data_IF_201594645519
#
_entry.id   IF_201594645519
#
_cell.length_a   1.000
_cell.length_b   1.000
_cell.length_c   1.000
_cell.angle_alpha   90.00
_cell.angle_beta   90.00
_cell.angle_gamma   90.00
#
_symmetry.space_group_name_H-M   'P 1'
#
loop_
_entity.id
_entity.type
_entity.pdbx_description
1 polymer ?
#
# COMPACT_ATOMS: atom_id res chain seq x y z
N UNK A 1 -8.95 10.53 23.43
CA UNK A 1 -7.82 9.50 22.56
C UNK A 1 -7.04 10.58 21.74
N UNK A 2 -5.91 9.79 21.38
CA UNK A 2 -5.13 9.92 19.91
C UNK A 2 -5.51 9.15 18.94
N UNK A 3 -6.14 10.02 17.40
CA UNK A 3 -6.50 8.62 16.69
C UNK A 3 -5.25 7.41 15.99
N UNK A 4 -5.45 6.78 16.18
CA UNK A 4 -4.19 5.59 15.22
C UNK A 4 -4.85 5.39 14.12
N UNK A 5 -6.12 5.28 13.52
CA UNK A 5 -6.77 5.21 11.95
C UNK A 5 -8.12 5.47 12.32
N UNK A 6 -8.71 6.34 11.19
CA UNK A 6 -9.89 6.49 10.88
C UNK A 6 -10.48 5.34 10.39
N UNK A 7 -10.26 3.99 10.53
CA UNK A 7 -11.10 2.45 9.75
C UNK A 7 -12.67 2.84 10.39
N UNK A 8 -12.86 2.72 11.62
CA UNK A 8 -14.31 2.40 11.60
C UNK A 8 -15.00 3.70 10.81
N UNK A 9 -14.39 4.69 11.04
CA UNK A 9 -15.22 6.00 10.74
C UNK A 9 -15.68 5.46 8.94
N UNK A 10 -14.26 5.14 8.12
CA UNK A 10 -14.52 5.34 6.95
C UNK A 10 -15.31 4.05 6.56
N UNK A 11 -15.51 2.93 6.95
CA UNK A 11 -15.87 1.43 7.28
C UNK A 11 -17.28 1.87 7.19
N UNK A 12 -17.82 2.75 8.18
CA UNK A 12 -19.18 3.16 8.78
C UNK A 12 -19.55 4.11 7.03
N UNK A 13 -18.88 4.90 6.84
CA UNK A 13 -19.10 5.66 6.17
C UNK A 13 -19.22 5.56 4.26
N UNK A 14 -18.56 4.21 4.29
CA UNK A 14 -18.58 3.97 2.91
C UNK A 14 -19.71 3.17 2.44
N UNK A 15 -20.94 2.79 3.58
CA UNK A 15 -21.74 2.12 3.66
C UNK A 15 -23.28 2.91 2.91
N UNK A 16 -22.56 4.28 2.78
CA UNK A 16 -23.85 5.22 2.18
C UNK A 16 -23.07 6.37 1.28
N UNK A 17 -21.49 6.39 1.38
CA UNK A 17 -20.85 7.43 0.38
C UNK A 17 -20.16 6.42 -0.61
N UNK A 18 -19.98 4.96 -1.20
CA UNK A 18 -19.68 4.37 -1.92
C UNK A 18 -17.69 4.39 -1.31
N UNK A 19 -17.65 6.00 -1.62
CA UNK A 19 -15.78 6.53 -1.49
C UNK A 19 -15.60 7.25 -0.84
N UNK A 20 -15.03 6.97 0.56
CA UNK A 20 -14.62 8.22 1.31
C UNK A 20 -13.28 8.06 1.43
N UNK A 21 -12.88 9.36 2.12
CA UNK A 21 -11.48 9.53 2.47
C UNK A 21 -11.23 10.23 3.70
N UNK A 22 -10.45 10.08 4.55
CA UNK A 22 -9.76 10.98 5.40
C UNK A 22 -8.29 11.28 5.34
N UNK A 23 -7.92 13.06 5.36
CA UNK A 23 -6.52 13.33 5.68
C UNK A 23 -6.75 14.04 7.16
N UNK A 24 -5.72 13.47 7.97
CA UNK A 24 -6.10 13.47 9.40
C UNK A 24 -4.64 13.13 10.02
N UNK A 25 -4.04 13.56 11.01
CA UNK A 25 -3.35 13.68 11.73
C UNK A 25 -3.50 11.77 12.27
N UNK A 26 -2.13 11.05 12.21
CA UNK A 26 -2.04 9.81 13.36
C UNK A 26 -0.80 9.15 13.91
N UNK A 27 -1.36 8.66 14.91
CA UNK A 27 -1.02 8.98 16.21
C UNK A 27 -0.55 7.01 16.65
N UNK A 28 0.54 6.65 16.57
CA UNK A 28 1.15 4.93 16.90
C UNK A 28 2.32 5.32 17.43
N UNK A 29 1.88 4.42 18.79
CA UNK A 29 3.24 3.76 19.63
C UNK A 29 4.37 3.11 18.59
N UNK A 30 5.21 3.37 18.20
CA UNK A 30 6.16 2.78 17.64
C UNK A 30 7.21 1.97 18.79
N UNK A 31 7.47 1.04 18.32
CA UNK A 31 8.75 0.78 19.04
C UNK A 31 9.79 0.97 18.85
N UNK A 32 10.03 1.21 17.75
CA UNK A 32 11.31 1.69 17.13
C UNK A 32 11.37 3.30 16.61
N UNK A 33 12.48 3.70 16.46
CA UNK A 33 13.11 4.97 16.35
C UNK A 33 13.77 5.09 15.73
N UNK A 34 13.26 4.58 13.92
CA UNK A 34 13.85 4.94 12.62
C UNK A 34 12.97 5.43 11.31
N UNK A 35 13.87 5.82 10.37
CA UNK A 35 13.13 7.06 9.47
C UNK A 35 11.71 6.30 9.00
N UNK A 36 11.73 5.22 8.76
CA UNK A 36 10.58 4.81 8.92
C UNK A 36 9.07 4.54 9.57
N UNK A 37 9.52 4.58 10.87
CA UNK A 37 8.77 4.30 12.14
C UNK A 37 8.39 5.72 12.79
N UNK A 38 7.41 6.76 12.55
CA UNK A 38 7.20 7.84 12.97
C UNK A 38 6.15 8.04 14.22
N UNK A 39 5.79 8.60 14.86
CA UNK A 39 4.48 8.27 16.13
C UNK A 39 3.59 9.02 15.94
N UNK A 40 4.02 10.25 14.68
CA UNK A 40 2.74 11.40 14.65
C UNK A 40 3.36 11.38 13.11
N UNK A 41 1.93 11.72 11.86
CA UNK A 41 2.12 11.68 10.58
C UNK A 41 0.60 12.41 10.47
N UNK A 42 0.69 13.10 9.16
CA UNK A 42 -0.67 13.52 8.53
C UNK A 42 -0.68 12.14 7.31
N UNK A 43 -2.09 11.16 7.89
CA UNK A 43 -2.50 10.19 6.88
C UNK A 43 -3.04 10.54 5.96
N UNK A 44 -3.54 9.88 4.56
CA UNK A 44 -4.19 10.17 3.70
C UNK A 44 -4.86 8.33 4.09
N UNK A 45 -5.44 8.80 3.76
CA UNK A 45 -6.87 7.34 4.16
C UNK A 45 -7.89 7.39 3.09
N UNK A 46 -8.11 6.39 2.43
CA UNK A 46 -9.51 6.12 1.78
C UNK A 46 -10.01 4.55 1.78
N UNK A 47 -11.15 4.66 1.52
CA UNK A 47 -11.82 3.23 1.54
C UNK A 47 -13.02 3.45 -0.04
N UNK A 48 -13.21 2.37 -0.29
CA UNK A 48 -14.30 1.58 -1.56
C UNK A 48 -15.19 0.69 -0.99
N UNK A 49 -15.94 0.81 -1.31
CA UNK A 49 -17.20 -0.19 -0.75
C UNK A 49 -17.62 -0.16 -2.57
N UNK A 50 -17.98 -1.42 -3.16
CA UNK A 50 -18.81 -1.86 -4.55
C UNK A 50 -17.64 -2.23 -5.22
N UNK A 51 -16.25 -2.82 -4.95
CA UNK A 51 -15.14 -3.18 -5.85
C UNK A 51 -15.44 -4.51 -6.26
N UNK A 52 -14.92 -4.53 -7.31
CA UNK A 52 -14.26 -6.35 -7.69
C UNK A 52 -13.71 -6.91 -7.53
N UNK A 53 -12.59 -5.94 -7.17
CA UNK A 53 -10.63 -6.73 -6.48
C UNK A 53 -10.18 -5.50 -6.28
N UNK A 54 -9.23 -6.23 -5.18
CA UNK A 54 -8.05 -5.11 -5.17
C UNK A 54 -7.74 -4.01 -5.71
N UNK A 55 -7.71 -4.59 -7.15
CA UNK A 55 -6.80 -3.81 -7.92
C UNK A 55 -7.81 -2.42 -8.24
N UNK A 56 -9.03 -2.37 -8.10
CA UNK A 56 -9.49 -1.65 -8.02
C UNK A 56 -9.37 0.09 -7.05
N UNK A 57 -8.79 -0.69 -6.06
CA UNK A 57 -8.46 -0.13 -5.09
C UNK A 57 -7.15 0.51 -5.66
N UNK A 58 -6.48 -0.37 -5.95
CA UNK A 58 -4.68 -0.21 -6.51
C UNK A 58 -4.59 0.64 -7.66
N UNK A 59 -5.84 0.81 -8.76
CA UNK A 59 -6.33 2.13 -9.58
C UNK A 59 -6.71 2.98 -9.22
N UNK A 60 -7.08 3.20 -8.24
CA UNK A 60 -7.65 4.29 -7.59
C UNK A 60 -6.36 5.31 -7.70
N UNK A 61 -5.74 4.30 -6.39
CA UNK A 61 -4.42 5.23 -5.87
C UNK A 61 -3.37 5.41 -6.82
N UNK A 62 -3.35 4.98 -7.68
CA UNK A 62 -2.52 5.27 -8.84
C UNK A 62 -3.22 6.67 -9.56
N UNK A 63 -4.76 6.68 -10.05
CA UNK A 63 -4.85 8.17 -10.64
C UNK A 63 -4.73 9.13 -9.94
N UNK A 64 -5.26 8.88 -8.32
CA UNK A 64 -4.53 9.92 -7.08
C UNK A 64 -3.49 10.38 -6.91
N UNK A 65 -2.04 9.19 -7.62
CA UNK A 65 -1.22 9.75 -7.15
C UNK A 65 -0.43 10.30 -8.67
N UNK A 66 -1.00 9.88 -9.65
CA UNK A 66 -0.49 10.62 -10.75
C UNK A 66 -1.33 11.88 -10.86
N UNK A 67 -2.23 12.43 -10.62
CA UNK A 67 -2.55 13.74 -10.36
C UNK A 67 -2.12 14.49 -10.06
N UNK A 68 -1.74 14.18 -8.32
CA UNK A 68 -0.96 14.48 -7.10
C UNK A 68 0.56 14.87 -7.50
N UNK A 69 1.43 14.17 -8.54
CA UNK A 69 2.35 14.96 -9.18
C UNK A 69 2.61 15.57 -9.86
N UNK A 70 1.42 15.47 -11.33
CA UNK A 70 1.09 16.22 -12.42
C UNK A 70 0.77 17.60 -11.73
N UNK A 71 0.11 17.65 -10.64
CA UNK A 71 -0.82 19.37 -9.84
C UNK A 71 0.70 19.95 -9.16
N UNK A 72 1.74 19.00 -8.51
CA UNK A 72 3.07 19.25 -7.69
C UNK A 72 3.81 20.16 -9.13
N UNK A 73 3.62 19.27 -10.49
CA UNK A 73 4.81 19.59 -11.48
C UNK A 73 4.34 21.21 -12.12
N UNK A 74 3.03 21.55 -11.94
CA UNK A 74 2.17 22.86 -12.36
C UNK A 74 2.24 23.69 -11.41
N UNK A 75 2.12 23.81 -10.39
CA UNK A 75 2.19 24.50 -8.95
C UNK A 75 3.09 24.75 -8.31
N UNK A 76 3.79 24.04 -8.00
CA UNK A 76 5.14 24.35 -7.05
C UNK A 76 6.20 24.09 -7.51
N UNK A 77 6.91 24.62 -9.03
CA UNK A 77 7.71 24.30 -9.83
C UNK A 77 8.99 25.14 -8.78
N UNK A 78 8.56 26.57 -8.42
CA UNK A 78 9.75 26.96 -7.79
C UNK A 78 10.36 26.21 -6.51
N UNK A 79 9.43 25.89 -5.69
CA UNK A 79 9.80 25.13 -4.29
C UNK A 79 10.16 23.61 -5.29
N UNK A 80 9.90 22.53 -5.93
CA UNK A 80 10.34 21.42 -6.86
C UNK A 80 11.97 22.17 -6.88
N UNK A 81 12.44 23.06 -7.27
CA UNK A 81 13.77 23.73 -8.18
C UNK A 81 14.48 23.88 -6.31
N UNK A 82 13.93 24.48 -5.83
CA UNK A 82 14.88 24.64 -4.43
C UNK A 82 14.77 23.75 -3.81
N UNK A 83 14.23 22.62 -3.42
CA UNK A 83 14.50 21.69 -2.82
C UNK A 83 15.15 20.11 -3.48
N UNK A 84 15.36 20.45 -4.62
CA UNK A 84 16.36 19.70 -5.92
C UNK A 84 15.37 18.48 -6.39
N UNK A 85 14.20 18.34 -5.93
CA UNK A 85 13.36 17.33 -5.92
C UNK A 85 12.83 17.07 -7.26
N UNK A 86 12.98 15.68 -7.75
CA UNK A 86 12.65 15.07 -9.16
C UNK A 86 11.30 14.71 -8.62
N UNK A 87 10.36 15.16 -9.64
CA UNK A 87 8.68 14.43 -9.59
C UNK A 87 8.76 13.32 -10.90
N UNK A 88 8.23 12.20 -10.46
CA UNK A 88 8.11 11.02 -11.48
C UNK A 88 6.76 11.50 -12.39
N UNK A 89 7.29 11.10 -13.34
CA UNK A 89 5.83 10.59 -14.04
C UNK A 89 5.15 9.26 -14.50
N UNK A 90 3.78 9.55 -13.56
CA UNK A 90 3.52 8.16 -13.55
C UNK A 90 2.32 7.70 -14.94
N UNK A 91 2.94 6.73 -15.72
CA UNK A 91 2.08 6.07 -16.36
C UNK A 91 0.82 5.42 -16.05
N UNK A 92 1.67 4.16 -15.71
CA UNK A 92 0.67 2.79 -14.97
C UNK A 92 1.89 2.73 -13.76
N UNK A 93 1.33 1.76 -12.76
CA UNK A 93 2.20 1.37 -11.94
C UNK A 93 2.52 0.08 -11.88
N UNK A 94 3.39 -0.89 -11.82
CA UNK A 94 3.71 -2.09 -12.38
C UNK A 94 3.39 -2.82 -10.80
N UNK A 95 3.12 -3.90 -11.07
CA UNK A 95 2.69 -4.87 -10.37
C UNK A 95 3.36 -6.28 -10.31
N UNK A 96 4.02 -7.07 -8.91
CA UNK A 96 4.47 -8.29 -8.84
C UNK A 96 4.06 -8.80 -7.76
N UNK A 97 3.86 -10.11 -7.72
CA UNK A 97 3.22 -10.74 -6.47
C UNK A 97 4.47 -10.62 -5.34
N UNK A 98 4.32 -10.93 -3.88
CA UNK A 98 5.30 -11.48 -3.61
C UNK A 98 6.42 -12.66 -3.71
N UNK A 99 5.84 -13.62 -4.34
CA UNK A 99 6.52 -14.65 -4.79
C UNK A 99 7.52 -14.30 -5.67
N UNK A 100 7.00 -13.48 -6.79
CA UNK A 100 7.71 -12.62 -8.28
C UNK A 100 8.42 -11.97 -7.41
N UNK A 101 8.67 -11.40 -6.55
CA UNK A 101 9.17 -10.22 -5.83
C UNK A 101 10.08 -11.19 -5.43
N UNK A 102 10.14 -12.15 -4.57
CA UNK A 102 11.49 -13.14 -3.92
C UNK A 102 12.33 -13.60 -5.03
N UNK A 103 11.69 -14.22 -6.11
CA UNK A 103 11.96 -14.94 -7.46
C UNK A 103 13.39 -13.92 -8.28
N UNK A 104 13.00 -12.52 -8.21
CA UNK A 104 13.36 -11.32 -9.21
C UNK A 104 14.96 -11.56 -7.78
N UNK A 105 14.61 -11.03 -6.46
CA UNK A 105 15.51 -11.09 -5.71
C UNK A 105 16.79 -12.07 -5.07
N UNK A 106 16.09 -13.29 -5.36
CA UNK A 106 16.84 -14.96 -6.09
C UNK A 106 17.79 -14.69 -4.47
N UNK A 107 19.30 -14.91 -4.39
CA UNK A 107 20.00 -15.35 -3.40
C UNK A 107 20.51 -13.85 -2.68
N UNK A 108 19.85 -12.88 -3.42
CA UNK A 108 20.24 -11.52 -2.69
C UNK A 108 18.92 -11.06 -1.60
N UNK A 109 18.11 -11.71 -1.81
CA UNK A 109 17.03 -11.37 -1.36
C UNK A 109 17.12 -11.67 0.38
N UNK A 110 16.39 -11.35 1.09
CA UNK A 110 16.29 -11.66 2.12
C UNK A 110 15.72 -13.19 2.51
N UNK A 111 15.82 -13.55 3.94
CA UNK A 111 15.26 -14.77 4.56
C UNK A 111 13.86 -15.18 4.46
N UNK A 112 13.39 -13.77 4.75
CA UNK A 112 12.10 -13.72 5.04
C UNK A 112 11.28 -14.05 3.78
N UNK A 113 10.32 -15.12 4.14
CA UNK A 113 9.41 -15.58 2.82
C UNK A 113 8.63 -15.42 3.04
N UNK A 114 7.46 -14.56 3.68
CA UNK A 114 6.64 -14.11 4.22
C UNK A 114 6.17 -12.20 4.24
N UNK A 115 7.42 -11.07 4.49
CA UNK A 115 7.45 -10.04 3.95
C UNK A 115 8.44 -9.77 3.01
N UNK A 116 8.46 -8.35 2.46
CA UNK A 116 10.06 -7.56 2.22
C UNK A 116 10.55 -7.37 3.31
N UNK A 117 12.30 -7.30 3.37
CA UNK A 117 12.78 -6.57 4.60
C UNK A 117 13.18 -5.05 3.86
N UNK A 118 13.86 -3.88 4.52
CA UNK A 118 13.95 -3.25 3.92
C UNK A 118 14.78 -3.23 2.53
N UNK A 119 15.68 -3.97 2.62
CA UNK A 119 16.90 -4.19 1.57
C UNK A 119 16.18 -4.71 0.31
N UNK A 120 15.50 -5.67 0.55
CA UNK A 120 14.22 -6.28 -0.47
C UNK A 120 13.19 -5.20 -1.13
N UNK A 121 13.32 -4.17 -0.83
CA UNK A 121 11.91 -2.86 -1.04
C UNK A 121 12.64 -2.11 -2.17
N UNK A 122 13.91 -1.87 -1.26
CA UNK A 122 15.12 -1.09 -2.47
C UNK A 122 15.27 -2.16 -3.67
N UNK A 123 15.75 -2.73 -3.66
CA UNK A 123 16.03 -3.89 -4.70
C UNK A 123 15.35 -4.10 -5.56
N UNK A 124 13.88 -4.33 -5.06
CA UNK A 124 12.63 -4.44 -5.71
C UNK A 124 12.14 -3.04 -6.75
N UNK A 125 12.84 -1.70 -6.14
CA UNK A 125 12.31 -0.54 -6.82
C UNK A 125 13.54 -0.42 -7.87
N UNK A 126 14.71 -0.66 -7.11
CA UNK A 126 15.50 -0.95 -8.74
C UNK A 126 15.22 -1.64 -9.66
N UNK A 127 14.98 -2.97 -9.46
CA UNK A 127 14.36 -3.77 -10.87
C UNK A 127 13.20 -3.00 -11.68
N UNK A 128 12.04 -2.22 -10.35
CA UNK A 128 11.24 -1.36 -10.99
C UNK A 128 11.65 -0.25 -12.30
N UNK A 129 12.50 0.39 -11.74
CA UNK A 129 12.69 1.12 -12.84
C UNK A 129 13.41 1.28 -13.48
N UNK A 130 14.99 -0.22 -13.51
CA UNK A 130 15.68 -0.71 -14.65
C UNK A 130 14.54 -1.48 -15.79
N UNK A 131 13.72 -2.05 -15.48
CA UNK A 131 12.45 -3.05 -16.31
C UNK A 131 11.47 -2.26 -16.78
N UNK A 132 10.75 -1.08 -16.15
CA UNK A 132 9.59 -0.41 -16.58
C UNK A 132 9.86 0.74 -16.33
N UNK A 133 10.91 1.48 -16.52
CA UNK A 133 11.37 3.10 -16.22
C UNK A 133 10.26 3.80 -14.94
N UNK A 134 9.75 2.98 -13.93
CA UNK A 134 9.10 3.32 -12.79
C UNK A 134 9.78 3.19 -11.44
N UNK A 135 9.64 4.10 -10.94
CA UNK A 135 9.76 4.87 -9.90
C UNK A 135 8.77 3.92 -8.72
N UNK A 136 7.58 3.68 -8.96
CA UNK A 136 6.90 2.90 -8.00
C UNK A 136 6.46 1.83 -8.40
N UNK A 137 6.23 0.86 -7.47
CA UNK A 137 5.77 -0.73 -8.05
C UNK A 137 4.90 -1.19 -6.75
N UNK A 138 3.73 -1.80 -6.97
CA UNK A 138 3.14 -2.49 -6.20
C UNK A 138 3.56 -3.73 -5.88
N UNK A 139 3.41 -4.65 -4.85
CA UNK A 139 3.84 -5.48 -4.15
C UNK A 139 2.67 -6.63 -3.56
N UNK A 140 1.86 -7.40 -4.29
CA UNK A 140 0.75 -7.94 -3.96
C UNK A 140 0.79 -9.51 -3.55
N UNK A 141 -0.35 -10.29 -2.97
CA UNK A 141 -1.27 -11.53 -2.98
C UNK A 141 0.24 -12.10 -1.77
N UNK A 142 0.28 -11.44 -0.39
CA UNK A 142 0.66 -11.64 0.86
C UNK A 142 0.69 -13.01 1.46
N UNK A 143 1.22 -13.65 1.94
CA UNK A 143 0.66 -15.31 2.60
C UNK A 143 -0.07 -14.67 3.50
N UNK A 144 -1.34 -15.45 3.52
CA UNK A 144 -2.77 -15.28 4.42
C UNK A 144 -2.42 -15.24 5.96
N UNK A 145 -1.19 -15.58 6.15
CA UNK A 145 -0.84 -15.76 7.40
C UNK A 145 -0.10 -14.97 8.17
N UNK A 146 0.15 -13.49 7.30
CA UNK A 146 0.60 -11.79 7.77
C UNK A 146 0.12 -11.46 8.12
N UNK A 147 -1.19 -10.59 7.11
CA UNK A 147 -2.27 -9.70 6.94
C UNK A 147 -3.01 -10.30 8.13
N UNK A 148 -3.56 -8.97 9.05
CA UNK A 148 -4.64 -9.09 9.76
C UNK A 148 -5.85 -9.68 9.18
N UNK A 149 -6.91 -10.73 10.85
CA UNK A 149 -7.46 -11.20 10.78
C UNK A 149 -9.03 -10.15 9.78
N UNK A 150 -9.02 -9.34 9.00
CA UNK A 150 -10.00 -8.86 8.24
C UNK A 150 -9.41 -8.87 6.56
N UNK A 151 -8.23 -9.25 6.74
CA UNK A 151 -7.82 -9.55 5.15
C UNK A 151 -8.65 -10.37 4.80
N UNK A 152 -9.10 -10.01 2.96
CA UNK A 152 -9.60 -11.26 2.46
C UNK A 152 -8.67 -12.62 1.85
N UNK A 153 -9.01 -13.71 2.25
CA UNK A 153 -8.14 -14.51 1.19
C UNK A 153 -8.35 -14.27 0.16
N UNK A 154 -7.56 -14.79 -1.56
CA UNK A 154 -7.33 -14.93 -2.76
C UNK A 154 -8.52 -16.33 -2.80
N UNK A 155 -9.41 -15.99 -3.20
CA UNK A 155 -10.15 -17.17 -4.31
C UNK A 155 -9.70 -18.23 -5.19
N UNK A 156 -8.34 -17.84 -5.57
CA UNK A 156 -7.83 -19.11 -6.34
C UNK A 156 -6.10 -19.73 -5.32
N UNK A 157 -6.21 -19.20 -4.50
CA UNK A 157 -5.00 -19.80 -3.71
C UNK A 157 -5.37 -19.34 -2.12
N UNK A 158 -5.92 -19.85 -1.58
CA UNK A 158 -6.34 -19.66 -0.16
C UNK A 158 -5.39 -19.31 0.89
N UNK A 159 -4.21 -19.79 0.71
CA UNK A 159 -2.76 -19.31 1.50
C UNK A 159 -2.31 -18.68 1.24
N UNK A 160 -3.21 -17.15 -0.01
CA UNK A 160 -2.64 -15.90 -0.19
C UNK A 160 -3.66 -14.77 0.14
N UNK A 161 -3.64 -14.01 0.69
CA UNK A 161 -4.08 -12.81 1.00
C UNK A 161 -4.37 -12.14 -0.36
N UNK A 162 -4.98 -10.79 -0.59
CA UNK A 162 -5.42 -9.84 -1.38
C UNK A 162 -4.80 -8.28 -0.90
N UNK A 163 -3.62 -8.67 -0.49
CA UNK A 163 -3.24 -7.36 -0.14
C UNK A 163 -2.22 -6.80 -0.88
N UNK A 164 -2.47 -5.61 -1.02
CA UNK A 164 -0.69 -4.82 -1.69
C UNK A 164 -0.33 -3.96 -0.14
N UNK A 165 1.01 -3.79 -1.20
CA UNK A 165 1.93 -2.77 -0.54
C UNK A 165 2.47 -2.08 -2.06
N UNK A 166 2.54 -0.48 -1.46
CA UNK A 166 3.06 0.63 -2.66
C UNK A 166 4.19 0.67 -2.21
N UNK A 167 5.18 0.20 -2.98
CA UNK A 167 6.39 0.78 -2.57
C UNK A 167 6.95 2.33 -3.52
N UNK A 168 7.66 3.07 -3.36
CA UNK A 168 8.29 4.16 -4.00
C UNK A 168 9.75 4.30 -3.74
N UNK A 169 10.69 4.68 -4.65
CA UNK A 169 12.14 4.76 -4.23
C UNK A 169 12.67 3.49 -3.10
N UNK A 170 12.72 2.47 -2.99
CA UNK A 170 12.85 1.93 -2.06
C UNK A 170 12.13 1.85 -0.43
N UNK A 171 11.09 2.52 0.02
CA UNK A 171 10.13 2.46 0.96
C UNK A 171 8.67 2.42 0.25
N UNK A 172 8.22 1.84 1.62
CA UNK A 172 7.04 1.55 1.09
C UNK A 172 6.17 2.87 1.85
N UNK A 173 5.26 3.29 0.66
CA UNK A 173 4.33 4.15 1.32
C UNK A 173 2.86 3.98 1.61
N UNK A 174 2.23 2.78 1.05
CA UNK A 174 0.78 2.76 1.32
C UNK A 174 1.03 0.85 1.86
N UNK A 175 0.05 0.87 2.33
CA UNK A 175 -0.48 -0.74 2.61
C UNK A 175 -1.81 -0.77 2.35
N UNK A 176 -2.11 -1.43 1.78
CA UNK A 176 -4.06 -2.04 1.56
C UNK A 176 -4.36 -3.06 1.02
N UNK A 177 -5.51 -3.56 0.70
CA UNK A 177 -5.90 -4.38 0.41
C UNK A 177 -7.82 -5.13 0.38
N UNK A 178 -8.30 -5.98 -0.10
CA UNK A 178 -9.59 -6.04 0.03
C UNK A 178 -9.92 -6.65 1.26
N UNK A 179 -10.73 -5.93 1.79
CA UNK A 179 -11.59 -6.61 3.53
C UNK A 179 -12.15 -7.42 3.03
N UNK A 180 -12.78 -8.77 4.29
CA UNK A 180 -13.79 -9.39 4.23
C UNK A 180 -14.80 -8.78 4.52
N UNK A 181 -16.07 -9.43 3.27
CA UNK A 181 -17.09 -8.50 3.26
C UNK A 181 -18.46 -9.28 3.68
N UNK A 182 -18.11 -10.68 3.48
CA UNK A 182 -18.83 -11.78 4.07
C UNK A 182 -19.06 -11.96 5.86
N UNK A 183 -20.27 -11.82 6.00
CA UNK A 183 -20.54 -11.82 8.17
C UNK A 183 -19.73 -13.15 8.50
N UNK A 184 -19.97 -14.23 8.15
CA UNK A 184 -19.72 -15.16 8.41
C UNK A 184 -17.87 -15.54 8.31
N UNK A 185 -17.68 -15.85 7.28
CA UNK A 185 -16.10 -15.94 6.96
C UNK A 185 -15.11 -14.42 7.85
N UNK A 186 -15.86 -13.34 8.00
CA UNK A 186 -15.02 -12.52 8.94
C UNK A 186 -14.87 -13.13 10.84
N UNK A 187 -16.22 -14.00 10.72
CA UNK A 187 -16.48 -13.88 12.23
C UNK A 187 -15.48 -15.26 12.79
N UNK A 188 -15.48 -16.56 11.06
CA UNK A 188 -14.87 -17.62 11.64
C UNK A 188 -13.24 -16.77 11.67
N UNK A 189 -13.16 -16.22 10.90
CA UNK A 189 -11.28 -15.63 10.88
C UNK A 189 -10.97 -14.74 12.31
N UNK A 190 -12.25 -14.34 12.98
CA UNK A 190 -12.23 -14.32 14.59
C UNK A 190 -11.73 -14.73 15.74
N UNK A 191 -12.91 -16.35 15.54
CA UNK A 191 -12.34 -17.38 16.31
C UNK A 191 -11.30 -18.17 15.57
N UNK A 192 -10.58 -18.15 14.99
CA UNK A 192 -9.61 -18.51 14.91
C UNK A 192 -7.91 -18.18 15.01
#
# INVERSE_FOLDING_TARGET
FLNQSPQFYKQTAVAFFDRVFEIAPVYRAEKHATSRHINEYIGLDFEMGYIDSMYDVMAMETACLRYVMEYLKKHYAFELELLEADVPVIRDIPSVTLLEAKEILGNKGSKNKLDLEPEDEVAICEYAKKTFDSDFIFVTHFPSSKPPFYAMNSREDPRLAYKFDLLFRGLEITSGGQRIHDYQEQLDKMHA
#
